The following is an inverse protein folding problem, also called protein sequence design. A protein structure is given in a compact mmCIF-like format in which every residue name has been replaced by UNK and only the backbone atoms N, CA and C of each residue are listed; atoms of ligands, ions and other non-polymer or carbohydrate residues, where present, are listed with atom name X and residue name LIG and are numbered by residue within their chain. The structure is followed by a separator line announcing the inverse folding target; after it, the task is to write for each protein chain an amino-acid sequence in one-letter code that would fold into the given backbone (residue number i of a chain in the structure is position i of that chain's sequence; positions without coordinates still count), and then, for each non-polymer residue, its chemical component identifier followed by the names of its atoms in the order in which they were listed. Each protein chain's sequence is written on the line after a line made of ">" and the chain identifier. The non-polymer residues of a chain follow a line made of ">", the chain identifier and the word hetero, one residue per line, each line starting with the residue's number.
data_IF_341052677656
#
_entry.id   IF_341052677656
#
_cell.length_a   1.000
_cell.length_b   1.000
_cell.length_c   1.000
_cell.angle_alpha   90.00
_cell.angle_beta   90.00
_cell.angle_gamma   90.00
#
_symmetry.space_group_name_H-M   'P 1'
#
loop_
_entity.id
_entity.type
_entity.pdbx_description
1 polymer ?
#
# COMPACT_ATOMS: atom_id res chain seq x y z
N UNK A 1 -17.05 10.87 -8.96
CA UNK A 1 -16.37 10.60 -9.61
C UNK A 1 -15.87 10.48 -10.62
N UNK A 2 -14.66 11.33 -11.87
CA UNK A 2 -15.21 11.02 -13.12
C UNK A 2 -15.55 10.14 -13.42
N UNK A 3 -15.86 10.05 -14.75
CA UNK A 3 -15.64 8.84 -15.89
C UNK A 3 -14.46 7.96 -15.88
N UNK A 4 -13.55 9.07 -16.15
CA UNK A 4 -12.50 8.13 -16.16
C UNK A 4 -11.79 7.22 -15.67
N UNK A 5 -11.99 8.09 -14.29
CA UNK A 5 -11.77 6.67 -13.34
C UNK A 5 -12.74 5.65 -12.54
N UNK A 6 -14.26 5.93 -13.01
CA UNK A 6 -15.43 5.05 -12.87
C UNK A 6 -14.41 3.61 -12.86
N UNK A 7 -13.93 2.88 -13.63
CA UNK A 7 -13.38 1.48 -14.05
C UNK A 7 -12.34 1.33 -13.14
N UNK A 8 -11.30 2.16 -12.16
CA UNK A 8 -10.59 1.74 -11.49
C UNK A 8 -11.24 2.23 -9.70
N UNK A 9 -12.64 2.55 -9.43
CA UNK A 9 -12.85 3.23 -8.23
C UNK A 9 -14.10 2.16 -8.04
N UNK A 10 -14.13 1.45 -6.63
CA UNK A 10 -15.33 0.68 -6.22
C UNK A 10 -15.89 1.60 -5.44
N UNK A 11 -17.40 1.38 -5.11
CA UNK A 11 -18.37 1.78 -3.42
C UNK A 11 -18.18 0.39 -3.37
N UNK A 12 -18.09 -0.57 -3.25
CA UNK A 12 -18.81 -2.25 -3.11
C UNK A 12 -18.76 -1.74 -1.65
N UNK A 13 -19.62 -2.38 -0.79
CA UNK A 13 -19.93 -2.04 0.68
C UNK A 13 -18.83 -3.11 1.15
N UNK A 14 -18.11 -4.17 0.86
CA UNK A 14 -17.59 -5.40 1.47
C UNK A 14 -15.72 -4.44 0.93
N UNK A 15 -15.36 -4.39 -0.13
CA UNK A 15 -14.07 -3.64 -0.04
C UNK A 15 -14.12 -1.98 0.76
N UNK A 16 -14.99 -1.23 0.86
CA UNK A 16 -14.98 -0.24 2.25
C UNK A 16 -14.76 -0.53 3.26
N UNK A 17 -15.79 -1.53 3.86
CA UNK A 17 -15.12 -2.27 5.19
C UNK A 17 -14.09 -2.62 5.50
N UNK A 18 -13.43 -3.86 4.54
CA UNK A 18 -12.35 -4.09 4.30
C UNK A 18 -10.96 -3.74 4.32
N UNK A 19 -11.41 -2.15 3.90
CA UNK A 19 -10.44 -0.92 3.82
C UNK A 19 -10.37 -0.26 5.03
N UNK A 20 -11.10 -0.04 6.07
CA UNK A 20 -11.39 0.49 7.11
C UNK A 20 -10.32 0.76 7.93
N UNK A 21 -9.74 -0.13 8.69
CA UNK A 21 -8.96 -0.02 9.57
C UNK A 21 -7.54 -0.84 9.18
N UNK A 22 -6.55 -1.36 9.91
CA UNK A 22 -5.32 -2.38 9.62
C UNK A 22 -5.78 -3.61 10.59
N UNK A 23 -4.53 -3.88 11.05
CA UNK A 23 -4.70 -5.15 12.30
C UNK A 23 -4.74 -4.74 13.19
N UNK A 24 -4.30 -3.85 13.78
CA UNK A 24 -4.27 -3.60 15.30
C UNK A 24 -5.08 -4.86 16.09
N UNK A 25 -4.48 -4.91 17.58
CA UNK A 25 -5.67 -5.81 18.52
C UNK A 25 -6.97 -4.89 18.62
N UNK A 26 -7.17 -3.84 18.96
CA UNK A 26 -8.24 -2.87 18.68
C UNK A 26 -9.00 -3.00 17.07
N UNK A 27 -8.63 -2.68 16.33
CA UNK A 27 -9.16 -3.44 14.88
C UNK A 27 -9.57 -4.62 14.46
N UNK A 28 -8.78 -5.79 15.29
CA UNK A 28 -9.32 -6.82 15.16
C UNK A 28 -10.50 -7.11 16.04
N UNK A 29 -10.32 -6.77 17.34
CA UNK A 29 -11.36 -6.83 18.34
C UNK A 29 -12.85 -5.83 16.94
N UNK A 30 -12.62 -5.08 16.57
CA UNK A 30 -13.50 -4.08 16.06
C UNK A 30 -14.44 -4.71 15.07
N UNK A 31 -13.60 -5.76 13.99
CA UNK A 31 -13.98 -6.54 13.00
C UNK A 31 -14.27 -7.36 13.78
N UNK A 32 -14.26 -8.33 14.72
CA UNK A 32 -14.97 -9.68 14.75
C UNK A 32 -16.63 -8.96 15.45
N UNK A 33 -16.82 -7.63 16.22
CA UNK A 33 -18.32 -6.95 16.49
C UNK A 33 -18.66 -6.24 15.52
N UNK A 34 -18.12 -6.58 14.13
CA UNK A 34 -18.99 -5.72 13.15
C UNK A 34 -18.67 -4.32 13.35
N UNK A 35 -17.95 -3.51 13.70
CA UNK A 35 -17.76 -2.14 14.31
C UNK A 35 -16.71 -1.74 13.37
N UNK A 36 -17.66 -0.79 12.35
CA UNK A 36 -16.45 -0.38 11.38
C UNK A 36 -17.41 1.77 11.37
N UNK A 37 -16.57 1.67 12.24
CA UNK A 37 -16.91 3.34 12.32
C UNK A 37 -16.89 4.44 11.47
N UNK A 38 -16.22 4.17 10.36
CA UNK A 38 -15.58 5.07 9.06
C UNK A 38 -14.76 4.46 8.00
N UNK A 39 -15.62 3.94 7.15
CA UNK A 39 -15.41 3.20 6.25
C UNK A 39 -15.11 4.17 5.34
N UNK A 40 -13.96 4.08 4.25
CA UNK A 40 -13.94 5.15 2.89
C UNK A 40 -14.95 5.03 2.31
N UNK A 41 -15.28 6.41 1.44
CA UNK A 41 -16.10 6.84 0.82
C UNK A 41 -15.91 5.34 -0.82
N UNK A 42 -14.85 5.68 -0.67
CA UNK A 42 -14.74 4.72 -2.08
C UNK A 42 -13.28 3.97 -1.96
N UNK A 43 -13.21 3.01 -2.55
CA UNK A 43 -11.82 2.30 -2.15
C UNK A 43 -11.27 2.13 -4.12
N UNK A 44 -10.03 3.05 -4.13
CA UNK A 44 -9.41 2.47 -6.12
C UNK A 44 -8.41 1.84 -6.16
N UNK A 45 -8.44 1.39 -7.72
CA UNK A 45 -6.97 0.20 -7.32
C UNK A 45 -6.86 0.79 -9.50
N UNK A 46 -5.91 1.31 -8.70
CA UNK A 46 -4.88 2.21 -10.04
C UNK A 46 -4.29 0.46 -10.56
N UNK A 47 -4.05 0.90 -11.68
CA UNK A 47 -2.86 -0.49 -12.87
C UNK A 47 -1.93 0.37 -13.55
N UNK A 48 -1.58 2.04 -13.06
CA UNK A 48 -0.34 2.79 -13.83
C UNK A 48 -0.30 3.99 -13.07
N UNK A 49 0.82 4.35 -12.64
CA UNK A 49 1.39 5.64 -12.35
C UNK A 49 0.66 6.83 -12.70
N UNK A 50 -0.08 7.11 -13.99
CA UNK A 50 -0.98 7.81 -14.62
C UNK A 50 -2.77 7.95 -13.66
N UNK A 51 -2.81 6.44 -13.45
CA UNK A 51 -4.05 6.44 -12.45
C UNK A 51 -3.92 6.84 -11.45
N UNK A 52 -2.66 6.90 -10.70
CA UNK A 52 -2.23 7.81 -8.87
C UNK A 52 -2.71 8.72 -9.53
N UNK A 53 -1.69 9.47 -10.45
CA UNK A 53 -1.74 10.89 -10.30
C UNK A 53 -3.21 11.14 -10.73
N UNK A 54 -3.89 10.64 -11.79
CA UNK A 54 -4.94 11.60 -11.87
C UNK A 54 -6.09 11.29 -10.75
N UNK A 55 -6.01 10.17 -9.85
CA UNK A 55 -7.16 10.03 -8.62
C UNK A 55 -6.49 11.16 -7.79
N UNK A 56 -5.33 11.45 -7.34
CA UNK A 56 -4.96 12.12 -6.71
C UNK A 56 -4.70 13.89 -7.16
N UNK A 57 -4.80 14.12 -8.41
CA UNK A 57 -5.83 15.46 -9.23
C UNK A 57 -7.26 15.48 -8.70
N UNK A 58 -7.76 14.67 -8.99
CA UNK A 58 -8.81 14.93 -9.03
C UNK A 58 -9.44 15.24 -7.61
N UNK A 59 -8.46 14.11 -6.16
CA UNK A 59 -9.03 14.10 -4.95
C UNK A 59 -8.55 15.47 -4.53
N UNK A 60 -7.29 15.96 -4.14
CA UNK A 60 -7.11 17.46 -4.67
C UNK A 60 -7.89 18.31 -4.73
N UNK A 61 -8.35 19.02 -5.76
CA UNK A 61 -9.25 19.48 -6.55
C UNK A 61 -10.94 19.46 -5.91
N UNK A 62 -11.04 18.32 -5.10
CA UNK A 62 -12.21 18.60 -4.41
C UNK A 62 -12.80 18.03 -2.49
N UNK A 63 -11.09 18.19 -2.33
CA UNK A 63 -10.80 18.46 -0.56
C UNK A 63 -11.55 16.65 -0.11
N UNK A 64 -10.75 15.51 -1.30
CA UNK A 64 -10.64 14.67 -0.98
C UNK A 64 -9.94 14.26 -0.11
N UNK A 65 -9.36 13.55 0.79
CA UNK A 65 -8.52 12.56 1.54
C UNK A 65 -8.16 11.04 0.89
N UNK A 66 -7.13 11.06 0.50
CA UNK A 66 -6.33 9.56 0.18
C UNK A 66 -5.55 8.93 1.42
N UNK A 67 -6.01 7.84 1.60
CA UNK A 67 -5.20 7.12 2.17
C UNK A 67 -4.82 5.63 1.46
N UNK A 68 -3.08 5.72 1.49
CA UNK A 68 -2.58 4.65 0.92
C UNK A 68 -2.53 3.56 1.24
N UNK A 69 -3.13 1.96 0.64
CA UNK A 69 -3.21 0.86 1.72
C UNK A 69 -2.23 -0.47 0.50
N UNK A 70 -1.55 -0.80 1.28
CA UNK A 70 -0.80 -1.92 0.55
C UNK A 70 -1.36 -3.04 0.73
N UNK A 71 -0.88 -3.95 2.28
CA UNK A 71 -1.37 -5.38 2.42
C UNK A 71 -2.74 -4.97 3.62
N UNK A 72 -2.59 -3.84 4.03
CA UNK A 72 -3.80 -3.45 4.95
C UNK A 72 -2.99 -4.15 6.81
N UNK A 73 -2.15 -4.03 6.79
CA UNK A 73 -1.13 -5.01 7.71
C UNK A 73 -0.70 -3.71 9.13
N UNK A 74 -0.80 -2.43 8.77
CA UNK A 74 -0.64 -1.74 9.90
C UNK A 74 -1.34 -1.97 11.11
N UNK A 75 -0.72 -1.70 12.21
CA UNK A 75 -1.04 -1.75 13.71
C UNK A 75 -0.82 -0.45 14.38
N UNK A 76 -0.81 0.35 13.61
CA UNK A 76 -0.29 2.25 14.44
C UNK A 76 -1.42 2.67 13.78
N UNK A 77 -2.84 2.45 13.06
CA UNK A 77 -3.27 3.12 12.27
C UNK A 77 -3.26 3.84 11.02
N UNK A 78 -2.07 2.92 10.44
CA UNK A 78 -1.67 4.31 9.21
C UNK A 78 -2.09 3.93 7.93
N UNK A 79 -3.64 2.80 7.99
CA UNK A 79 -4.35 2.82 7.04
C UNK A 79 -5.85 3.35 7.37
N UNK A 80 -6.12 3.96 8.84
CA UNK A 80 -6.95 3.98 9.40
C UNK A 80 -8.01 5.42 8.46
N UNK A 81 -9.33 4.93 8.25
CA UNK A 81 -9.85 6.32 7.23
C UNK A 81 -11.24 6.64 7.52
N UNK A 82 -11.19 7.20 9.25
CA UNK A 82 -11.08 8.31 10.34
C UNK A 82 -10.28 9.35 9.63
N UNK A 83 -10.42 10.60 9.15
CA UNK A 83 -9.32 11.73 9.04
C UNK A 83 -10.28 12.56 9.43
N UNK A 84 -11.46 12.89 10.17
CA UNK A 84 -12.36 13.72 10.86
C UNK A 84 -13.09 14.38 9.71
N UNK A 85 -13.60 15.52 10.15
CA UNK A 85 -14.53 16.27 9.18
C UNK A 85 -13.79 17.28 8.19
N UNK A 86 -12.70 17.63 8.61
CA UNK A 86 -12.14 18.41 7.26
C UNK A 86 -12.14 18.40 6.25
N UNK A 87 -12.50 17.28 5.26
CA UNK A 87 -12.52 16.20 4.03
C UNK A 87 -13.64 16.14 3.70
N UNK A 88 -14.36 16.34 2.10
CA UNK A 88 -15.24 16.50 1.71
C UNK A 88 -15.82 14.77 1.64
N UNK A 89 -14.53 13.79 1.80
CA UNK A 89 -14.71 12.31 1.61
C UNK A 89 -13.41 11.49 1.94
N UNK A 90 -13.23 10.24 1.68
CA UNK A 90 -12.14 9.10 1.92
C UNK A 90 -11.98 8.41 0.60
N UNK A 91 -10.70 8.07 0.16
CA UNK A 91 -10.25 7.20 -0.83
C UNK A 91 -9.42 6.49 0.12
N UNK A 92 -9.97 4.80 -0.06
CA UNK A 92 -8.52 4.27 0.11
C UNK A 92 -7.76 3.94 -1.15
N UNK A 93 -6.34 3.92 -1.58
CA UNK A 93 -5.83 3.59 -2.43
C UNK A 93 -5.07 2.77 -2.62
N UNK A 94 -5.75 1.59 -3.02
CA UNK A 94 -5.13 0.23 -2.76
C UNK A 94 -4.28 -0.40 -3.85
N UNK A 95 -2.64 -0.25 -3.76
CA UNK A 95 -1.71 -0.47 -4.43
C UNK A 95 -1.49 -2.04 -5.12
N UNK A 96 -2.73 -3.16 -5.04
CA UNK A 96 -2.16 -4.32 -4.98
C UNK A 96 -2.21 -4.96 -6.67
N UNK A 97 -2.44 -3.78 -7.59
CA UNK A 97 -2.34 -4.26 -8.94
C UNK A 97 -1.13 -3.74 -9.64
N UNK A 98 0.33 -3.10 -8.58
CA UNK A 98 0.97 -2.57 -8.72
C UNK A 98 1.91 -3.66 -8.15
N UNK A 99 2.06 -4.85 -8.65
CA UNK A 99 2.66 -5.91 -8.08
C UNK A 99 4.06 -6.44 -8.94
N UNK A 100 4.64 -5.62 -9.91
CA UNK A 100 5.48 -6.71 -10.39
C UNK A 100 6.84 -6.05 -10.63
N UNK A 101 8.17 -6.82 -10.68
CA UNK A 101 9.00 -6.71 -11.21
C UNK A 101 9.35 -6.39 -12.60
N UNK A 102 9.68 -4.48 -12.58
CA UNK A 102 9.97 -4.00 -14.09
C UNK A 102 11.18 -4.22 -14.42
N UNK A 103 11.83 -4.07 -14.10
CA UNK A 103 13.59 -4.78 -14.49
C UNK A 103 14.52 -4.98 -13.39
N UNK A 104 15.31 -5.76 -13.96
CA UNK A 104 16.48 -6.46 -13.48
C UNK A 104 17.95 -6.12 -13.75
N UNK A 105 18.57 -5.55 -13.18
CA UNK A 105 20.13 -5.00 -13.37
C UNK A 105 20.43 -6.16 -12.53
N UNK A 106 21.77 -7.45 -13.45
CA UNK A 106 22.27 -8.21 -12.39
C UNK A 106 23.39 -7.76 -12.70
N UNK A 107 24.05 -6.66 -13.41
CA UNK A 107 25.21 -6.38 -13.06
C UNK A 107 25.24 -5.58 -11.49
N UNK A 108 24.45 -4.38 -11.35
CA UNK A 108 24.76 -3.28 -10.24
C UNK A 108 23.95 -4.05 -9.55
N UNK A 109 23.26 -5.58 -9.42
CA UNK A 109 22.30 -6.17 -8.41
C UNK A 109 21.12 -5.35 -8.00
N UNK A 110 20.30 -4.61 -8.33
CA UNK A 110 19.09 -3.80 -8.66
C UNK A 110 18.01 -4.17 -9.26
N UNK A 111 16.68 -3.79 -8.72
CA UNK A 111 15.81 -4.10 -9.38
C UNK A 111 14.37 -2.94 -9.26
N UNK A 112 13.79 -2.89 -10.43
CA UNK A 112 12.87 -1.71 -10.39
C UNK A 112 11.98 -2.56 -9.95
N UNK A 113 10.82 -2.22 -8.58
CA UNK A 113 9.91 -3.15 -8.50
C UNK A 113 8.42 -2.03 -8.18
N UNK A 114 7.33 -2.40 -8.35
CA UNK A 114 6.50 -1.88 -8.02
C UNK A 114 5.55 -1.73 -6.36
N UNK A 115 5.27 -0.84 -5.99
CA UNK A 115 5.46 -0.87 -4.15
C UNK A 115 3.98 -1.63 -3.70
N UNK A 116 2.87 -2.28 -4.78
CA UNK A 116 2.08 -3.00 -3.94
C UNK A 116 2.34 -4.57 -4.21
N UNK A 117 3.74 -4.70 -4.60
CA UNK A 117 3.87 -6.43 -4.25
C UNK A 117 3.85 -6.46 -2.83
N UNK A 118 3.61 -7.86 -2.96
CA UNK A 118 3.24 -8.31 -1.66
C UNK A 118 4.62 -9.29 -1.70
N UNK A 119 5.34 -9.57 -0.17
CA UNK A 119 6.46 -10.36 0.46
C UNK A 119 6.53 -11.79 -0.89
N UNK A 120 5.33 -12.81 0.08
CA UNK A 120 5.89 -13.79 -1.33
C UNK A 120 5.66 -13.96 -3.02
N UNK A 121 5.02 -12.70 -3.05
CA UNK A 121 5.13 -12.74 -4.98
C UNK A 121 6.28 -11.90 -5.26
N UNK A 122 6.83 -11.02 -4.81
CA UNK A 122 8.35 -10.30 -4.54
C UNK A 122 9.30 -11.60 -4.60
N UNK A 123 9.68 -12.44 -3.57
CA UNK A 123 10.26 -13.69 -3.78
C UNK A 123 9.88 -14.19 -4.80
N UNK A 124 8.64 -14.85 -5.21
CA UNK A 124 8.30 -15.70 -5.96
C UNK A 124 8.92 -15.23 -7.51
N UNK A 125 8.10 -13.88 -8.00
CA UNK A 125 9.53 -13.25 -9.01
C UNK A 125 10.99 -13.30 -9.44
N UNK A 126 11.52 -12.95 -7.96
CA UNK A 126 12.90 -13.12 -7.54
C UNK A 126 13.48 -14.72 -8.16
N UNK A 127 13.12 -15.29 -7.61
CA UNK A 127 13.33 -16.53 -7.45
C UNK A 127 13.30 -17.00 -9.19
N UNK A 128 12.59 -16.72 -9.70
CA UNK A 128 12.73 -17.19 -11.39
C UNK A 128 13.82 -16.58 -12.44
N UNK A 129 14.50 -15.69 -11.38
CA UNK A 129 15.83 -14.84 -12.02
C UNK A 129 17.30 -15.71 -10.85
N UNK A 130 17.02 -16.72 -10.05
CA UNK A 130 17.79 -16.95 -8.94
C UNK A 130 18.45 -15.96 -8.27
N UNK A 131 17.00 -15.21 -7.99
CA UNK A 131 17.55 -14.13 -6.78
C UNK A 131 16.46 -13.96 -5.59
N UNK A 132 17.03 -13.17 -4.70
CA UNK A 132 16.14 -13.19 -3.59
C UNK A 132 16.61 -11.78 -2.87
N UNK A 133 15.47 -10.77 -1.78
CA UNK A 133 15.84 -9.68 -1.34
C UNK A 133 16.43 -10.26 -0.01
N UNK A 134 15.71 -11.33 0.77
CA UNK A 134 16.26 -11.75 2.23
C UNK A 134 15.54 -10.59 2.90
N UNK A 135 14.38 -9.81 2.75
CA UNK A 135 13.90 -8.94 3.71
C UNK A 135 12.56 -9.52 4.09
N UNK A 136 12.31 -10.54 5.20
CA UNK A 136 11.27 -10.89 6.01
C UNK A 136 10.81 -10.24 7.25
N UNK A 137 9.92 -9.43 7.32
CA UNK A 137 9.20 -8.62 8.31
C UNK A 137 8.35 -9.52 8.61
N UNK A 138 7.59 -9.16 10.23
CA UNK A 138 6.85 -10.05 10.41
C UNK A 138 5.22 -10.46 10.03
N UNK A 139 5.22 -9.60 9.07
CA UNK A 139 3.72 -9.68 8.41
C UNK A 139 4.06 -9.86 6.82
N UNK A 140 4.93 -10.15 6.84
CA UNK A 140 6.09 -10.78 5.62
C UNK A 140 4.59 -10.89 4.75
N UNK A 141 3.57 -12.59 4.61
CA UNK A 141 2.62 -12.94 3.54
C UNK A 141 1.70 -11.75 3.40
N UNK A 142 1.66 -11.21 4.51
CA UNK A 142 0.24 -9.99 4.38
C UNK A 142 0.89 -8.29 4.17
N UNK A 143 1.86 -8.11 3.80
CA UNK A 143 2.26 -6.64 3.69
C UNK A 143 2.82 -6.66 1.77
N UNK A 144 3.21 -5.13 1.83
CA UNK A 144 3.63 -5.12 0.29
C UNK A 144 5.06 -3.96 0.79
N UNK A 145 6.24 -3.81 -0.28
CA UNK A 145 7.38 -3.47 -0.38
C UNK A 145 7.04 -2.12 0.02
N UNK A 146 5.94 -1.15 -0.70
CA UNK A 146 5.99 0.19 -0.53
C UNK A 146 5.62 0.41 0.80
N UNK A 147 4.82 -0.70 1.63
CA UNK A 147 4.75 -0.36 2.98
C UNK A 147 5.85 -0.61 3.74
N UNK A 148 6.47 -1.94 3.44
CA UNK A 148 7.90 -1.88 4.31
C UNK A 148 8.95 -0.75 4.21
N UNK A 149 8.83 0.01 3.17
CA UNK A 149 9.46 0.98 3.10
C UNK A 149 9.08 2.54 3.40
N UNK A 150 7.94 2.20 3.70
CA UNK A 150 7.04 3.44 4.20
C UNK A 150 7.23 3.71 5.65
N UNK A 151 7.12 2.40 6.50
CA UNK A 151 7.48 2.10 7.56
C UNK A 151 8.34 1.63 8.22
N UNK A 152 9.93 2.15 7.03
CA UNK A 152 11.08 1.50 7.53
C UNK A 152 11.10 0.14 8.59
N UNK A 153 10.95 -0.75 7.55
CA UNK A 153 10.64 -2.01 8.46
C UNK A 153 11.70 -2.62 8.53
N UNK A 154 11.78 -3.51 9.81
CA UNK A 154 12.71 -4.54 10.04
C UNK A 154 12.16 -5.71 10.16
N UNK A 155 12.45 -6.82 10.74
CA UNK A 155 12.11 -8.05 10.80
C UNK A 155 13.11 -8.86 11.63
N UNK A 156 12.58 -10.01 12.40
CA UNK A 156 13.58 -11.06 13.09
C UNK A 156 15.03 -11.83 12.61
N UNK A 157 15.11 -11.25 11.22
CA UNK A 157 16.14 -11.52 11.19
C UNK A 157 16.59 -9.65 10.67
N UNK A 158 16.59 -8.82 11.49
CA UNK A 158 16.95 -7.70 11.17
C UNK A 158 18.19 -7.62 12.09
N UNK A 159 19.22 -8.12 12.01
CA UNK A 159 20.59 -8.53 13.15
C UNK A 159 21.83 -7.32 12.56
N UNK A 160 21.75 -6.58 11.66
CA UNK A 160 22.63 -6.49 10.88
C UNK A 160 22.36 -5.22 9.53
N UNK A 161 21.91 -6.07 8.38
CA UNK A 161 21.83 -5.16 7.05
C UNK A 161 20.26 -5.66 6.39
N UNK A 162 19.41 -5.66 7.12
CA UNK A 162 18.11 -6.03 6.80
C UNK A 162 17.16 -5.19 6.82
N UNK A 163 17.33 -4.11 7.26
CA UNK A 163 16.27 -3.30 7.52
C UNK A 163 15.81 -3.10 6.10
N UNK A 164 15.04 -2.53 5.80
CA UNK A 164 14.20 -2.42 3.93
C UNK A 164 15.02 -1.17 3.76
N UNK A 165 15.55 -0.03 4.46
CA UNK A 165 16.52 1.32 3.96
C UNK A 165 17.92 0.54 3.32
N UNK A 166 18.16 -0.21 4.05
CA UNK A 166 19.71 -0.68 3.58
C UNK A 166 19.39 -1.52 2.21
N UNK A 167 18.25 -1.41 2.01
CA UNK A 167 18.18 -2.52 0.35
C UNK A 167 17.74 -0.63 -0.54
N UNK A 168 17.03 0.11 -0.19
CA UNK A 168 16.58 0.84 -1.25
C UNK A 168 17.95 1.99 -2.35
N UNK A 169 18.10 1.55 -2.87
CA UNK A 169 18.91 2.55 -4.00
C UNK A 169 18.23 3.98 -4.39
N UNK A 170 17.25 4.02 -4.80
CA UNK A 170 16.43 5.06 -4.93
C UNK A 170 14.95 4.43 -5.01
N UNK A 171 13.93 5.87 -4.88
CA UNK A 171 12.54 5.55 -5.04
C UNK A 171 11.62 6.77 -5.64
N UNK A 172 10.91 6.21 -6.40
CA UNK A 172 9.89 7.07 -6.94
C UNK A 172 8.58 7.25 -6.13
N UNK A 173 8.33 8.47 -5.19
CA UNK A 173 7.58 8.32 -4.48
C UNK A 173 7.02 10.01 -4.82
N UNK A 174 5.58 9.47 -4.37
CA UNK A 174 4.58 11.00 -5.28
C UNK A 174 3.84 11.47 -3.36
N UNK A 175 4.73 12.56 -3.82
CA UNK A 175 4.77 13.70 -2.61
C UNK A 175 3.66 15.27 -2.84
N UNK A 176 2.52 14.57 -2.87
CA UNK A 176 1.35 15.61 -3.51
C UNK A 176 1.58 16.86 -2.02
N UNK A 177 1.87 18.00 -2.39
CA UNK A 177 1.78 19.39 -1.97
C UNK A 177 2.37 19.20 -0.70
N UNK A 178 3.55 19.34 -0.36
CA UNK A 178 4.52 19.55 0.46
C UNK A 178 4.67 20.95 -0.20
#
# INVERSE_FOLDING_TARGET
>A
CPNSLKAIVSNDKLERLNHSYGKSFPDSARSILGQFPAPPDFVAFPNSEEDITNILDWASSNDIAVIPYGGGSSVCGGVETNVGDDYNGVISLDMKNLNSIIEIDRDSRTALIQGGILGPDLEGQLKEHDLTMRHYPQSFEFSTLGGWIATRSGGHYATLYTHIDDFVESLKLSLIHI
#
